data_IF_251635363179
#
_entry.id   IF_251635363179
#
_cell.length_a   1.000
_cell.length_b   1.000
_cell.length_c   1.000
_cell.angle_alpha   90.00
_cell.angle_beta   90.00
_cell.angle_gamma   90.00
#
_symmetry.space_group_name_H-M   'P 1'
#
loop_
_entity.id
_entity.type
_entity.pdbx_description
1 polymer ?
#
# COMPACT_ATOMS: atom_id res chain seq x y z
N UNK A 1 -6.97 7.48 -2.65
CA UNK A 1 -6.43 5.89 -1.62
C UNK A 1 -5.25 5.86 -1.38
N UNK A 2 -4.61 7.20 -1.68
CA UNK A 2 -3.25 7.47 -1.05
C UNK A 2 -3.33 7.28 0.38
N UNK A 3 -3.82 8.24 1.34
CA UNK A 3 -4.31 8.33 2.28
C UNK A 3 -4.74 6.34 2.68
N UNK A 4 -5.67 6.01 2.72
CA UNK A 4 -6.59 4.79 2.61
C UNK A 4 -5.37 3.99 2.94
N UNK A 5 -4.23 3.72 2.47
CA UNK A 5 -2.81 3.11 2.42
C UNK A 5 -1.91 3.61 3.52
N UNK A 6 -1.92 4.72 3.75
CA UNK A 6 -1.11 5.00 4.78
C UNK A 6 -1.61 4.80 6.02
N UNK A 7 -3.25 4.98 6.16
CA UNK A 7 -3.61 4.86 7.46
C UNK A 7 -3.34 3.03 7.86
N UNK A 8 -3.76 2.12 6.54
CA UNK A 8 -3.87 0.98 7.15
C UNK A 8 -2.11 0.26 7.63
N UNK A 9 -1.28 1.01 7.07
CA UNK A 9 0.74 0.85 6.87
C UNK A 9 0.79 0.79 8.23
N UNK A 10 0.20 2.55 8.78
CA UNK A 10 0.93 2.57 10.33
C UNK A 10 -0.01 2.10 11.18
N UNK A 11 -1.03 1.53 10.79
CA UNK A 11 -1.86 0.46 12.07
C UNK A 11 -0.90 -1.05 12.27
N UNK A 12 -0.08 -0.93 10.99
CA UNK A 12 0.80 -2.39 10.83
C UNK A 12 2.33 -2.62 11.29
N UNK A 13 2.76 -1.40 11.37
CA UNK A 13 3.82 -0.86 11.45
C UNK A 13 4.42 -0.67 12.82
N UNK A 14 5.78 -0.78 13.19
CA UNK A 14 6.05 -0.02 14.67
C UNK A 14 6.55 1.53 14.71
N UNK A 15 6.89 1.65 13.28
CA UNK A 15 7.69 2.81 12.56
C UNK A 15 6.79 3.70 12.20
N UNK A 16 5.13 4.19 12.81
CA UNK A 16 4.63 4.91 11.67
C UNK A 16 5.15 6.45 10.71
N UNK A 17 6.07 6.98 11.49
CA UNK A 17 6.33 7.69 11.13
C UNK A 17 7.11 7.84 10.09
N UNK A 18 7.74 6.64 9.46
CA UNK A 18 8.59 6.08 8.31
C UNK A 18 7.87 5.56 7.17
N UNK A 19 6.20 5.18 7.04
CA UNK A 19 5.67 4.77 6.75
C UNK A 19 5.31 6.14 5.28
N UNK A 20 5.83 5.63 4.17
CA UNK A 20 6.09 6.45 2.94
C UNK A 20 4.85 6.02 1.76
N UNK A 21 3.84 6.73 0.93
CA UNK A 21 3.07 6.33 -0.15
C UNK A 21 3.55 7.04 -1.19
N UNK A 22 4.17 6.33 -2.35
CA UNK A 22 3.83 7.76 -3.41
C UNK A 22 3.04 7.40 -4.45
N UNK A 23 2.69 7.87 -5.23
CA UNK A 23 1.26 7.83 -6.16
C UNK A 23 2.49 8.20 -7.37
N UNK A 24 2.12 6.80 -8.27
CA UNK A 24 2.59 7.17 -9.84
C UNK A 24 1.26 6.60 -10.88
N UNK A 25 0.86 7.46 -11.65
CA UNK A 25 0.06 8.00 -12.27
C UNK A 25 0.82 6.90 -13.97
N UNK A 26 0.04 6.12 -14.05
CA UNK A 26 0.79 5.77 -15.47
C UNK A 26 -0.18 5.84 -17.18
N UNK A 27 0.59 5.88 -18.29
CA UNK A 27 0.15 6.31 -19.24
C UNK A 27 -1.44 5.99 -19.72
N UNK A 28 -1.85 4.46 -19.02
CA UNK A 28 -3.26 3.99 -19.26
C UNK A 28 -3.75 4.07 -18.51
N UNK A 29 -4.09 5.64 -17.58
CA UNK A 29 -4.59 5.68 -16.44
C UNK A 29 -4.95 5.02 -15.70
N UNK A 30 -3.75 3.97 -15.05
CA UNK A 30 -4.05 2.90 -13.66
C UNK A 30 -3.09 4.38 -12.74
N UNK A 31 -3.14 4.00 -11.51
CA UNK A 31 -2.39 4.34 -10.30
C UNK A 31 -1.63 3.50 -9.68
N UNK A 32 -0.43 3.50 -9.69
CA UNK A 32 0.19 2.82 -8.84
C UNK A 32 0.76 3.11 -7.50
N UNK A 33 0.71 2.87 -6.07
CA UNK A 33 0.57 3.33 -5.01
C UNK A 33 1.79 2.34 -4.43
N UNK A 34 3.08 3.42 -4.24
CA UNK A 34 4.19 2.76 -3.67
C UNK A 34 4.67 2.69 -2.37
N UNK A 35 4.36 1.70 -1.78
CA UNK A 35 4.40 1.70 -0.20
C UNK A 35 5.54 1.69 0.11
N UNK A 36 6.27 2.07 0.96
CA UNK A 36 7.87 1.71 1.75
C UNK A 36 7.67 2.37 3.39
N UNK A 37 8.06 1.49 4.13
CA UNK A 37 8.19 1.76 5.92
C UNK A 37 9.65 1.38 5.82
N UNK A 38 9.90 1.60 7.41
CA UNK A 38 11.02 0.98 8.31
C UNK A 38 11.35 -0.14 7.60
N UNK A 39 13.05 -0.46 7.78
CA UNK A 39 13.46 -2.04 7.17
C UNK A 39 12.73 -2.83 7.92
N UNK A 40 12.87 -3.11 9.18
CA UNK A 40 12.45 -4.00 10.35
C UNK A 40 11.03 -3.84 10.26
N UNK A 41 10.56 -3.02 9.47
CA UNK A 41 8.62 -3.06 9.42
C UNK A 41 8.43 -3.95 8.34
N UNK A 42 9.10 -4.49 7.15
CA UNK A 42 8.57 -4.74 5.77
C UNK A 42 8.20 -6.33 5.94
N UNK A 43 8.61 -7.06 7.42
CA UNK A 43 7.98 -8.10 7.73
C UNK A 43 6.22 -8.03 8.26
N UNK A 44 6.18 -6.62 8.75
CA UNK A 44 4.68 -6.43 9.37
C UNK A 44 3.41 -6.04 8.55
N UNK A 45 4.02 -5.82 6.86
CA UNK A 45 3.25 -5.09 5.96
C UNK A 45 3.39 -6.23 4.99
N UNK A 46 4.08 -7.02 4.75
CA UNK A 46 3.93 -8.35 3.86
C UNK A 46 3.23 -9.59 4.98
N UNK A 47 3.34 -10.11 6.21
CA UNK A 47 3.05 -11.10 6.46
C UNK A 47 3.21 -12.36 6.27
N UNK A 48 2.98 -13.35 6.84
CA UNK A 48 3.14 -14.48 6.95
C UNK A 48 2.75 -14.56 5.44
N UNK A 49 3.74 -15.25 4.38
CA UNK A 49 3.34 -15.84 3.13
C UNK A 49 2.55 -14.73 2.36
N UNK A 50 3.03 -13.47 2.64
CA UNK A 50 2.30 -12.81 1.77
C UNK A 50 0.27 -12.28 2.19
N UNK A 51 0.18 -12.67 3.27
CA UNK A 51 -1.39 -12.45 3.92
C UNK A 51 -1.20 -11.31 3.77
N UNK A 52 -0.60 -10.10 5.03
CA UNK A 52 -1.05 -8.88 4.89
C UNK A 52 -0.99 -8.03 3.77
N UNK A 53 0.06 -8.28 2.79
CA UNK A 53 0.14 -7.65 1.53
C UNK A 53 -1.11 -7.92 0.79
N UNK A 54 -1.52 -9.34 0.67
CA UNK A 54 -2.71 -9.41 0.10
C UNK A 54 -3.88 -8.51 0.14
N UNK A 55 -4.03 -8.63 1.46
CA UNK A 55 -5.13 -8.12 2.05
C UNK A 55 -5.22 -6.59 1.92
N UNK A 56 -4.16 -5.97 1.98
CA UNK A 56 -3.97 -4.20 1.59
C UNK A 56 -3.96 -4.31 0.63
N UNK A 57 -3.97 -4.90 -0.20
CA UNK A 57 -4.36 -4.83 -2.18
C UNK A 57 -5.90 -5.15 -2.24
N UNK A 58 -6.32 -6.13 -1.35
CA UNK A 58 -7.92 -6.52 -1.61
C UNK A 58 -8.51 -5.44 -1.24
N UNK A 59 -7.62 -4.40 0.36
CA UNK A 59 -8.77 -3.52 0.38
C UNK A 59 -8.58 -2.23 -0.37
N UNK A 60 -7.34 -1.84 -0.60
CA UNK A 60 -7.18 -0.56 -1.83
C UNK A 60 -8.08 -0.99 -3.29
N UNK A 61 -7.72 -2.02 -4.07
CA UNK A 61 -8.62 -2.22 -4.94
C UNK A 61 -10.55 -2.54 -4.97
N UNK A 62 -10.97 -2.71 -3.52
CA UNK A 62 -12.48 -2.61 -3.66
C UNK A 62 -12.84 -1.38 -3.17
N UNK A 63 -11.68 -0.29 -2.74
CA UNK A 63 -12.13 0.47 -2.60
C UNK A 63 -12.04 1.86 -3.40
N UNK A 64 -11.04 1.61 -4.65
CA UNK A 64 -10.86 2.13 -6.07
C UNK A 64 -11.67 1.73 -7.08
N UNK A 65 -11.87 0.35 -6.44
CA UNK A 65 -13.05 -0.21 -7.56
C UNK A 65 -14.14 0.90 -7.55
N UNK A 66 -15.30 1.19 -5.76
CA UNK A 66 -16.15 1.70 -5.72
C UNK A 66 -16.26 2.75 -6.66
N UNK A 67 -15.31 3.64 -7.38
CA UNK A 67 -14.59 5.01 -8.11
C UNK A 67 -14.50 4.77 -9.11
N UNK A 68 -14.58 3.39 -9.71
CA UNK A 68 -14.16 3.42 -10.66
C UNK A 68 -12.67 3.33 -11.56
N UNK A 69 -12.12 3.57 -10.22
CA UNK A 69 -10.25 3.85 -10.51
C UNK A 69 -9.52 2.51 -10.77
N UNK A 70 -8.36 2.12 -11.60
CA UNK A 70 -7.77 1.17 -11.56
C UNK A 70 -6.83 1.96 -10.19
N UNK A 71 -5.89 1.17 -9.49
CA UNK A 71 -5.16 1.30 -8.62
C UNK A 71 -4.54 -0.42 -7.74
N UNK A 72 -3.14 0.02 -8.16
CA UNK A 72 -2.54 -1.13 -7.66
C UNK A 72 -1.61 -0.68 -6.34
N UNK A 73 -1.01 -1.69 -5.58
CA UNK A 73 -0.06 -1.41 -4.79
C UNK A 73 1.43 -2.24 -5.00
N UNK A 74 2.01 -1.67 -4.65
CA UNK A 74 3.50 -2.42 -4.76
C UNK A 74 4.24 -1.54 -3.72
N UNK A 75 4.51 -2.50 -3.06
CA UNK A 75 5.70 -2.57 -1.61
C UNK A 75 7.07 -2.31 -2.07
N UNK A 76 7.70 -1.42 -1.89
CA UNK A 76 9.24 -1.18 -2.40
C UNK A 76 9.95 -0.73 -1.47
N UNK A 77 10.90 -1.28 -2.04
CA UNK A 77 12.11 -0.70 -0.82
C UNK A 77 12.48 0.73 -0.74
N UNK A 78 12.53 1.75 0.17
CA UNK A 78 12.50 2.90 0.12
C UNK A 78 14.23 3.42 -0.60
#
# INVERSE_FOLDING_TARGET
>A
MKELLEYLARGLVEHPDQVRVREVHEDDGATVLELSVADDDYGNVIGRGGRTAAALRTVVKTAASRDKRRVFVDIVDA
#
